data_IF_701887037545
#
_entry.id   IF_701887037545
#
_cell.length_a   1.000
_cell.length_b   1.000
_cell.length_c   1.000
_cell.angle_alpha   90.00
_cell.angle_beta   90.00
_cell.angle_gamma   90.00
#
_symmetry.space_group_name_H-M   'P 1'
#
loop_
_entity.id
_entity.type
_entity.pdbx_description
1 polymer ?
#
# COMPACT_ATOMS: atom_id res chain seq x y z
N UNK A 1 8.91 24.26 2.60
CA UNK A 1 9.81 23.67 1.70
C UNK A 1 9.30 22.22 2.05
N UNK A 2 8.71 21.08 0.74
CA UNK A 2 8.89 19.72 0.63
C UNK A 2 10.33 19.34 0.66
N UNK A 3 10.80 17.92 1.61
CA UNK A 3 11.90 17.43 1.25
C UNK A 3 12.01 17.36 -0.26
N UNK A 4 13.54 17.91 -0.43
CA UNK A 4 13.99 17.31 -1.53
C UNK A 4 14.49 15.64 -1.78
N UNK A 5 14.05 15.11 -1.94
CA UNK A 5 14.36 13.31 -2.18
C UNK A 5 15.13 13.20 -3.40
N UNK A 6 16.34 13.60 -3.28
CA UNK A 6 16.90 13.58 -4.31
C UNK A 6 17.82 12.30 -4.17
N UNK A 7 17.14 11.16 -4.95
CA UNK A 7 17.17 9.53 -5.02
C UNK A 7 17.70 9.13 -3.57
N UNK A 8 16.53 9.25 -2.54
CA UNK A 8 16.89 8.23 -1.68
C UNK A 8 16.59 6.94 -1.84
N UNK A 9 17.84 5.86 -0.79
CA UNK A 9 17.72 4.53 -0.92
C UNK A 9 16.48 4.04 -0.34
N UNK A 10 15.73 2.98 -1.12
CA UNK A 10 14.60 2.67 -0.21
C UNK A 10 14.84 2.31 1.19
N UNK A 11 15.49 1.98 1.51
CA UNK A 11 15.96 1.20 3.15
C UNK A 11 16.20 2.81 3.76
N UNK A 12 15.82 4.10 3.05
CA UNK A 12 15.57 4.40 4.57
C UNK A 12 14.11 5.07 4.14
N UNK A 13 13.35 4.53 3.51
CA UNK A 13 11.57 4.72 4.13
C UNK A 13 11.54 3.31 5.19
N UNK A 14 11.05 4.59 6.27
CA UNK A 14 10.52 3.49 7.51
C UNK A 14 9.45 3.94 7.88
N UNK A 15 8.75 2.77 8.27
CA UNK A 15 7.08 3.26 9.00
C UNK A 15 7.94 3.16 10.64
N UNK A 16 7.03 4.30 11.47
CA UNK A 16 7.08 4.28 12.76
C UNK A 16 5.94 3.45 13.50
N UNK A 17 6.23 2.86 14.45
CA UNK A 17 5.51 1.95 15.30
C UNK A 17 3.99 2.07 14.96
N UNK A 18 3.75 3.34 14.93
CA UNK A 18 2.27 4.14 15.02
C UNK A 18 1.21 3.32 13.44
N UNK A 19 2.27 3.72 12.29
CA UNK A 19 2.13 3.27 11.43
C UNK A 19 1.57 1.89 11.04
N UNK A 20 2.83 1.29 11.68
CA UNK A 20 3.01 -0.34 11.21
C UNK A 20 1.50 -0.94 12.15
N UNK A 21 1.09 -0.43 13.47
CA UNK A 21 0.16 -0.74 14.27
C UNK A 21 -0.97 -0.74 13.59
N UNK A 22 -1.25 0.65 13.15
CA UNK A 22 -2.55 1.44 12.33
C UNK A 22 -2.55 0.39 10.91
N UNK A 23 -1.56 0.13 10.09
CA UNK A 23 -1.49 -0.80 8.96
C UNK A 23 -2.55 -1.76 9.25
N UNK A 24 -1.71 -2.90 10.44
CA UNK A 24 -2.32 -3.89 10.86
C UNK A 24 -3.42 -3.95 11.86
N UNK A 25 -4.15 -3.48 11.83
CA UNK A 25 -5.18 -2.62 12.24
C UNK A 25 -6.20 -2.63 11.34
N UNK A 26 -5.81 -1.79 10.35
CA UNK A 26 -6.84 -1.63 9.27
C UNK A 26 -6.88 -2.98 8.34
N UNK A 27 -5.97 -3.26 7.59
CA UNK A 27 -5.90 -4.80 6.89
C UNK A 27 -6.61 -6.12 7.76
N UNK A 28 -6.63 -6.48 9.18
CA UNK A 28 -7.36 -7.08 10.07
C UNK A 28 -8.70 -7.32 9.82
N UNK A 29 -8.78 -5.21 10.40
CA UNK A 29 -10.64 -5.27 10.28
C UNK A 29 -11.23 -5.28 8.97
N UNK A 30 -10.21 -4.90 7.58
CA UNK A 30 -10.62 -5.10 6.36
C UNK A 30 -11.45 -6.57 5.98
N UNK A 31 -10.27 -7.53 6.52
CA UNK A 31 -9.72 -8.92 6.53
C UNK A 31 -11.44 -9.70 7.51
N UNK A 32 -11.63 -9.15 8.54
CA UNK A 32 -12.55 -9.83 9.46
C UNK A 32 -14.13 -9.86 9.30
N UNK A 33 -14.03 -8.46 8.60
CA UNK A 33 -15.17 -7.82 8.17
C UNK A 33 -16.16 -8.73 6.97
N UNK A 34 -17.29 -9.21 8.35
CA UNK A 34 -17.63 -10.55 7.24
C UNK A 34 -18.86 -9.59 5.87
N UNK A 35 -19.29 -8.45 6.47
CA UNK A 35 -20.80 -7.43 5.73
C UNK A 35 -19.73 -6.29 5.80
N UNK A 36 -20.20 -5.68 3.95
CA UNK A 36 -20.52 -4.63 3.45
C UNK A 36 -20.64 -3.36 4.47
N UNK A 37 -22.02 -3.41 5.03
CA UNK A 37 -22.52 -2.60 6.05
C UNK A 37 -21.65 -2.15 6.94
N UNK A 38 -21.43 -3.29 7.63
CA UNK A 38 -20.30 -3.46 8.79
C UNK A 38 -18.86 -1.88 8.34
N UNK A 39 -18.38 -2.39 7.40
CA UNK A 39 -17.57 -1.36 6.25
C UNK A 39 -17.90 -0.29 6.14
N UNK A 40 -19.35 0.10 5.71
CA UNK A 40 -20.09 1.66 5.69
C UNK A 40 -19.82 2.17 6.98
N UNK A 41 -20.55 1.49 7.89
CA UNK A 41 -20.56 1.69 9.33
C UNK A 41 -19.18 2.12 10.05
N UNK A 42 -17.99 1.68 9.68
CA UNK A 42 -16.41 1.92 9.89
C UNK A 42 -15.60 2.77 8.86
N UNK A 43 -16.51 3.15 7.71
CA UNK A 43 -15.75 4.41 6.59
C UNK A 43 -15.10 5.80 7.39
N UNK A 44 -15.64 6.08 8.61
CA UNK A 44 -14.79 7.43 9.29
C UNK A 44 -13.68 6.41 9.73
N UNK A 45 -13.73 5.21 10.52
CA UNK A 45 -12.36 4.87 11.52
C UNK A 45 -11.25 4.01 9.96
N UNK A 46 -11.64 3.85 9.12
CA UNK A 46 -10.85 3.72 8.07
C UNK A 46 -10.06 4.88 7.12
N UNK A 47 -10.86 5.95 7.49
CA UNK A 47 -10.59 7.50 7.07
C UNK A 47 -9.05 7.97 8.41
N UNK A 48 -9.51 7.62 9.15
CA UNK A 48 -8.47 7.90 10.23
C UNK A 48 -7.72 6.80 10.35
N UNK A 49 -7.23 6.12 9.62
CA UNK A 49 -5.89 4.67 9.66
C UNK A 49 -5.72 5.33 8.16
N UNK A 50 -5.92 5.93 7.27
CA UNK A 50 -5.51 6.25 5.89
C UNK A 50 -4.67 7.75 6.53
N UNK A 51 -5.41 8.55 7.04
CA UNK A 51 -4.85 9.62 7.65
C UNK A 51 -3.56 9.63 8.22
N UNK A 52 -3.45 8.79 8.73
CA UNK A 52 -2.28 8.22 9.70
C UNK A 52 -1.53 7.76 9.29
N UNK A 53 -1.45 6.89 8.04
CA UNK A 53 -0.65 6.56 6.92
C UNK A 53 -0.39 6.85 5.80
N UNK A 54 -0.75 8.67 5.90
CA UNK A 54 -0.43 9.13 5.04
C UNK A 54 1.35 9.80 5.13
N UNK A 55 1.51 9.72 5.98
CA UNK A 55 2.86 9.96 5.75
C UNK A 55 3.83 9.58 5.39
N UNK A 56 3.05 7.72 5.60
CA UNK A 56 4.56 6.95 5.12
C UNK A 56 3.95 6.58 3.37
N UNK A 57 5.56 6.12 2.58
CA UNK A 57 5.53 5.88 1.34
C UNK A 57 4.24 4.85 1.02
N UNK A 58 4.07 4.97 -0.51
CA UNK A 58 2.75 3.92 -0.44
C UNK A 58 3.42 2.66 -0.78
N UNK A 59 4.73 2.60 -1.63
CA UNK A 59 5.88 1.18 -1.64
C UNK A 59 5.99 0.65 -0.34
N UNK A 60 6.60 1.35 0.54
CA UNK A 60 7.06 1.15 1.71
C UNK A 60 6.37 0.64 2.84
N UNK A 61 4.87 1.06 2.53
CA UNK A 61 3.28 0.46 3.22
C UNK A 61 3.19 -0.91 2.36
N UNK A 62 3.21 -1.03 1.14
CA UNK A 62 3.16 -2.13 0.20
C UNK A 62 3.86 -3.16 0.68
N UNK A 63 5.42 -2.86 0.79
CA UNK A 63 6.54 -3.97 0.87
C UNK A 63 6.09 -4.76 2.19
N UNK A 64 6.25 -3.74 3.55
CA UNK A 64 6.00 -4.10 4.60
C UNK A 64 4.81 -5.08 4.78
N UNK A 65 3.72 -4.86 4.00
CA UNK A 65 2.27 -6.01 4.00
C UNK A 65 2.71 -6.88 3.19
N UNK A 66 3.28 -7.20 2.39
CA UNK A 66 3.68 -8.25 1.53
C UNK A 66 4.66 -9.09 2.36
N UNK A 67 5.98 -8.58 2.92
CA UNK A 67 6.85 -9.54 3.77
C UNK A 67 6.35 -9.36 4.85
N UNK A 68 5.26 -9.46 5.50
CA UNK A 68 4.56 -9.74 7.19
C UNK A 68 3.82 -10.91 6.43
N UNK A 69 4.08 -12.29 6.85
CA UNK A 69 2.55 -13.18 6.43
C UNK A 69 1.50 -13.06 6.78
N UNK A 70 1.06 -12.57 7.85
CA UNK A 70 -0.23 -12.46 8.52
C UNK A 70 -0.97 -11.16 8.09
N UNK A 71 0.16 -9.85 7.29
CA UNK A 71 -0.37 -8.84 6.61
C UNK A 71 -0.59 -9.16 5.20
N UNK A 72 -0.11 -10.43 4.81
CA UNK A 72 -0.24 -10.72 3.39
C UNK A 72 -1.86 -11.94 3.04
N UNK A 73 -1.48 -12.42 3.96
CA UNK A 73 -3.07 -13.17 4.26
C UNK A 73 -3.97 -12.34 4.66
N UNK A 74 -4.22 -11.41 5.08
CA UNK A 74 -5.08 -10.83 5.44
C UNK A 74 -5.50 -9.37 4.23
N UNK A 75 -4.44 -9.10 3.15
CA UNK A 75 -4.84 -8.25 2.13
C UNK A 75 -5.38 -9.26 1.54
N UNK A 76 -4.94 -10.71 1.10
CA UNK A 76 -5.40 -11.77 0.28
C UNK A 76 -6.86 -11.88 0.35
N UNK A 77 -7.14 -11.95 1.61
CA UNK A 77 -8.51 -12.40 2.17
C UNK A 77 -9.31 -11.24 1.49
N UNK A 78 -8.59 -9.80 1.86
CA UNK A 78 -9.33 -8.34 1.43
C UNK A 78 -9.87 -8.70 0.00
N UNK A 79 -8.59 -8.91 -0.89
CA UNK A 79 -8.86 -9.22 -1.96
C UNK A 79 -9.98 -10.15 -2.81
N UNK A 80 -10.27 -11.32 -2.23
CA UNK A 80 -11.08 -11.88 -2.38
C UNK A 80 -12.67 -11.27 -2.35
N UNK A 81 -12.45 -10.52 -1.45
CA UNK A 81 -13.98 -9.47 -1.50
C UNK A 81 -13.66 -8.33 -2.05
N UNK A 82 -14.85 -8.11 -3.55
CA UNK A 82 -14.74 -7.11 -4.59
C UNK A 82 -15.03 -5.34 -3.56
N UNK A 83 -15.52 -5.65 -2.40
CA UNK A 83 -16.27 -4.62 -1.46
C UNK A 83 -14.84 -4.15 -0.64
N UNK A 84 -14.30 -5.37 -0.02
CA UNK A 84 -13.22 -5.31 0.59
C UNK A 84 -11.98 -4.36 -0.22
N UNK A 85 -11.69 -4.63 -1.00
CA UNK A 85 -10.26 -4.66 -2.40
C UNK A 85 -10.82 -3.43 -2.73
N UNK A 86 -12.41 -2.80 -3.05
CA UNK A 86 -12.32 -1.46 -3.81
C UNK A 86 -11.99 -0.50 -2.16
N UNK A 87 -12.17 -0.84 -1.46
CA UNK A 87 -12.13 0.21 -0.36
C UNK A 87 -10.66 0.23 0.20
N UNK A 88 -9.95 -0.55 -0.10
CA UNK A 88 -7.87 -0.79 0.20
C UNK A 88 -7.72 -0.03 -1.05
N UNK A 89 -8.28 -0.46 -1.82
CA UNK A 89 -7.76 0.27 -3.55
C UNK A 89 -8.04 1.81 -3.28
N UNK A 90 -9.23 1.95 -2.84
CA UNK A 90 -9.29 3.83 -3.10
C UNK A 90 -8.21 4.54 -2.00
N UNK A 91 -7.47 3.90 -1.22
CA UNK A 91 -6.82 4.93 -0.17
C UNK A 91 -5.50 4.22 -1.10
N UNK A 92 -4.91 3.58 -1.36
CA UNK A 92 -3.90 3.19 -2.41
C UNK A 92 -3.69 3.68 -3.36
N UNK A 93 -4.71 3.60 -4.42
CA UNK A 93 -4.54 4.50 -6.01
C UNK A 93 -4.31 5.85 -5.83
N UNK A 94 -5.22 6.71 -4.43
CA UNK A 94 -4.91 8.15 -3.93
C UNK A 94 -3.23 8.43 -4.06
N UNK A 95 -3.11 7.36 -2.88
CA UNK A 95 -1.52 7.64 -2.52
C UNK A 95 -0.41 7.69 -3.90
N UNK A 96 -0.74 6.44 -4.54
CA UNK A 96 0.03 6.19 -5.48
C UNK A 96 0.17 7.11 -6.41
N UNK A 97 -0.99 7.36 -6.94
CA UNK A 97 -1.56 8.47 -7.94
C UNK A 97 -0.79 9.88 -7.30
N UNK A 98 -0.51 10.47 -5.58
CA UNK A 98 0.12 11.58 -5.41
C UNK A 98 1.27 11.52 -5.59
N UNK A 99 2.27 10.50 -5.66
CA UNK A 99 3.86 10.00 -5.26
C UNK A 99 4.13 10.08 -7.01
N UNK A 100 3.11 9.41 -7.74
CA UNK A 100 3.38 9.46 -9.55
C UNK A 100 3.72 10.78 -9.97
N UNK A 101 2.73 11.72 -9.35
CA UNK A 101 2.91 12.81 -9.57
C UNK A 101 4.03 13.95 -9.24
N UNK A 102 4.77 13.49 -8.04
CA UNK A 102 5.60 14.27 -7.67
C UNK A 102 7.00 13.43 -7.92
N UNK A 103 6.82 12.61 -8.83
CA UNK A 103 7.68 11.70 -9.86
C UNK A 103 8.61 11.28 -8.10
N UNK A 104 8.17 10.92 -7.07
CA UNK A 104 8.43 10.17 -5.97
C UNK A 104 8.33 8.66 -5.94
N UNK A 105 7.86 8.28 -7.24
CA UNK A 105 7.85 6.73 -7.07
C UNK A 105 8.96 6.15 -8.11
N UNK A 106 9.33 6.20 -8.91
CA UNK A 106 10.41 6.41 -9.94
C UNK A 106 11.82 5.45 -9.04
N UNK A 107 12.05 6.33 -8.60
CA UNK A 107 13.52 6.50 -7.59
C UNK A 107 13.46 5.31 -6.52
N UNK A 108 12.08 4.66 -6.17
CA UNK A 108 12.26 4.15 -4.99
C UNK A 108 11.68 2.48 -5.66
N UNK A 109 11.45 2.31 -6.98
CA UNK A 109 10.90 0.84 -7.51
C UNK A 109 11.98 0.02 -7.57
N UNK A 110 13.73 0.37 -7.93
CA UNK A 110 14.78 -0.77 -8.03
C UNK A 110 14.56 -1.00 -6.55
N UNK A 111 14.83 -0.63 -5.05
CA UNK A 111 14.66 -1.11 -3.75
C UNK A 111 13.58 -1.96 -3.37
N UNK A 112 12.61 -1.40 -3.47
CA UNK A 112 10.67 -1.75 -3.89
C UNK A 112 10.99 -3.17 -4.56
N UNK A 113 11.46 -3.91 -5.53
CA UNK A 113 11.69 -4.84 -6.52
C UNK A 113 13.09 -5.61 -5.91
N UNK A 114 13.96 -5.42 -5.41
CA UNK A 114 14.89 -5.87 -4.65
C UNK A 114 14.70 -6.27 -3.22
N UNK A 115 13.70 -5.50 -2.88
CA UNK A 115 13.44 -5.99 -0.96
C UNK A 115 11.85 -7.23 -1.41
N UNK A 116 11.05 -7.18 -2.32
CA UNK A 116 10.07 -8.34 -2.58
C UNK A 116 10.91 -9.42 -3.67
N UNK A 117 12.01 -9.37 -4.08
CA UNK A 117 12.51 -10.23 -5.03
C UNK A 117 11.57 -10.47 -6.28
N UNK A 118 11.20 -9.37 -6.59
CA UNK A 118 10.24 -9.08 -8.03
C UNK A 118 11.06 -8.85 -9.15
N UNK A 119 10.86 -8.79 -10.24
CA UNK A 119 11.10 -8.11 -11.57
C UNK A 119 11.05 -7.04 -11.45
N UNK A 120 11.99 -6.10 -11.95
CA UNK A 120 11.63 -4.64 -11.75
C UNK A 120 10.81 -4.21 -13.39
N UNK A 121 11.05 -4.81 -14.54
CA UNK A 121 10.69 -5.07 -15.71
C UNK A 121 8.89 -4.78 -15.39
N UNK A 122 8.83 -5.98 -14.27
CA UNK A 122 6.98 -6.08 -14.55
C UNK A 122 6.56 -4.88 -13.44
N UNK A 123 7.01 -4.22 -12.37
CA UNK A 123 6.83 -3.17 -11.42
C UNK A 123 7.26 -1.72 -11.93
N UNK A 124 7.89 -1.70 -13.29
CA UNK A 124 7.88 -0.66 -14.11
C UNK A 124 6.79 -0.28 -15.32
N UNK A 125 6.13 -1.41 -15.66
CA UNK A 125 5.14 -1.52 -16.48
C UNK A 125 4.19 -1.04 -16.10
N UNK A 126 3.63 -1.57 -14.35
CA UNK A 126 2.25 -1.17 -13.65
C UNK A 126 2.23 0.32 -13.56
N UNK A 127 3.14 0.69 -12.76
CA UNK A 127 3.75 1.97 -12.12
C UNK A 127 3.92 3.15 -13.53
N UNK A 128 4.31 2.58 -14.62
CA UNK A 128 4.23 3.34 -15.74
C UNK A 128 2.77 3.39 -16.73
N UNK A 129 1.75 2.91 -16.51
CA UNK A 129 0.42 2.63 -16.87
C UNK A 129 -0.14 2.89 -15.51
N UNK A 130 0.35 3.59 -14.76
CA UNK A 130 -0.82 4.22 -12.93
C UNK A 130 -1.54 2.35 -12.90
N UNK A 131 -1.38 1.61 -13.45
CA UNK A 131 -2.27 0.42 -12.59
C UNK A 131 -1.99 0.06 -11.56
N UNK A 132 -2.54 0.64 -10.48
CA UNK A 132 -1.90 0.28 -9.16
C UNK A 132 -2.34 -1.42 -8.66
N UNK A 133 -3.83 -1.54 -9.38
CA UNK A 133 -4.50 -2.96 -9.13
C UNK A 133 -3.41 -3.91 -9.73
N UNK A 134 -3.42 -3.74 -10.79
CA UNK A 134 -2.16 -4.73 -11.20
C UNK A 134 -0.90 -4.75 -10.57
N UNK A 135 -0.39 -3.73 -10.21
CA UNK A 135 0.97 -3.48 -9.22
C UNK A 135 0.71 -4.46 -8.23
N UNK A 136 -0.11 -4.49 -7.15
CA UNK A 136 -0.31 -5.13 -6.29
C UNK A 136 -0.62 -6.59 -6.34
N UNK A 137 -1.78 -6.65 -7.27
CA UNK A 137 -1.79 -8.04 -7.66
C UNK A 137 -0.34 -9.14 -8.40
N UNK A 138 0.80 -8.02 -8.54
CA UNK A 138 1.79 -8.82 -9.34
C UNK A 138 2.60 -9.10 -8.30
N UNK A 139 2.71 -8.42 -7.35
CA UNK A 139 3.57 -8.86 -5.69
C UNK A 139 2.90 -9.61 -4.73
N UNK A 140 1.53 -9.66 -4.98
CA UNK A 140 1.07 -10.52 -3.85
C UNK A 140 0.96 -11.93 -4.36
N UNK A 141 0.98 -12.64 -5.54
CA UNK A 141 1.44 -13.58 -5.65
C UNK A 141 2.42 -14.21 -6.80
#
# INVERSE_FOLDING_TARGET
MPPNYLGGAFEELTLSDKEEQTLEKMLHMLASSSDARVLILQQKKLEKFFQTLNPAHPLKVLAYTIEHPILRSDLQEVHRSFFKWRKFLEYFRRRMTEEFYKDNLKSFVPGFCDTLHVKKDVVEHFVSHRDWDGLIKSVLY
#
